data_IF_818134693657
#
_entry.id   IF_818134693657
#
_cell.length_a   1.000
_cell.length_b   1.000
_cell.length_c   1.000
_cell.angle_alpha   90.00
_cell.angle_beta   90.00
_cell.angle_gamma   90.00
#
_symmetry.space_group_name_H-M   'P 1'
#
loop_
_entity.id
_entity.type
_entity.pdbx_description
1 polymer ?
#
# COMPACT_ATOMS: atom_id res chain seq x y z
N UNK A 1 -4.99 2.81 6.88
CA UNK A 1 -5.31 3.83 6.48
C UNK A 1 -5.45 5.20 6.84
N UNK A 2 -4.23 5.64 7.02
CA UNK A 2 -4.49 6.98 7.40
C UNK A 2 -3.64 8.46 7.00
N UNK A 3 -4.10 9.81 6.98
CA UNK A 3 -3.27 11.20 6.19
C UNK A 3 -2.23 10.94 7.11
N UNK A 4 -0.85 10.97 6.79
CA UNK A 4 0.39 10.86 8.06
C UNK A 4 1.01 11.92 7.37
N UNK A 5 2.15 12.68 7.39
CA UNK A 5 3.63 13.42 7.39
C UNK A 5 4.82 12.23 7.04
N UNK A 6 5.71 12.37 5.85
CA UNK A 6 6.59 11.45 6.27
C UNK A 6 7.73 11.73 7.01
N UNK A 7 8.24 10.75 7.42
CA UNK A 7 9.17 10.57 8.88
C UNK A 7 10.50 10.80 8.31
N UNK A 8 11.26 10.84 8.53
CA UNK A 8 12.82 10.62 8.10
C UNK A 8 13.22 8.93 7.94
N UNK A 9 12.76 8.41 8.28
CA UNK A 9 12.26 6.79 8.37
C UNK A 9 12.28 6.26 7.42
N UNK A 10 10.46 7.04 6.42
CA UNK A 10 9.27 6.02 5.99
C UNK A 10 9.76 6.49 4.65
N UNK A 11 9.73 5.11 4.11
CA UNK A 11 9.46 4.81 2.53
C UNK A 11 8.30 5.34 2.10
N UNK A 12 8.51 6.81 1.09
CA UNK A 12 7.97 7.41 0.39
C UNK A 12 7.65 7.14 -1.00
N UNK A 13 6.26 6.74 -1.47
CA UNK A 13 6.09 5.96 -2.89
C UNK A 13 5.50 7.03 -2.93
N UNK A 14 5.64 7.69 -4.89
CA UNK A 14 4.68 8.93 -5.51
C UNK A 14 4.36 7.71 -6.75
N UNK A 15 2.75 7.75 -6.61
CA UNK A 15 2.28 7.18 -8.08
C UNK A 15 0.57 7.82 -8.35
N UNK A 16 0.99 7.83 -9.36
CA UNK A 16 -1.05 8.00 -9.79
C UNK A 16 -1.52 9.87 -8.90
N UNK A 17 -0.69 10.25 -8.85
CA UNK A 17 -0.73 11.89 -8.19
C UNK A 17 -0.74 11.87 -6.43
N UNK A 18 -0.59 10.66 -6.02
CA UNK A 18 -0.68 9.99 -4.26
C UNK A 18 0.65 9.89 -3.86
N UNK A 19 0.95 10.31 -2.69
CA UNK A 19 1.99 10.01 -2.21
C UNK A 19 1.73 9.01 -0.90
N UNK A 20 1.68 7.56 -0.75
CA UNK A 20 2.03 6.63 -0.11
C UNK A 20 3.27 6.92 0.69
N UNK A 21 3.38 6.43 2.22
CA UNK A 21 3.75 6.63 3.17
C UNK A 21 3.66 5.29 3.84
N UNK A 22 4.96 4.53 4.00
CA UNK A 22 4.64 3.45 4.71
C UNK A 22 6.16 3.19 5.72
N UNK A 23 5.58 2.49 6.70
CA UNK A 23 7.46 1.96 7.63
C UNK A 23 8.36 0.89 7.07
N UNK A 24 9.55 1.40 7.30
CA UNK A 24 10.95 0.55 6.40
C UNK A 24 10.56 -1.12 6.65
N UNK A 25 10.19 -1.48 7.75
CA UNK A 25 9.83 -3.00 8.23
C UNK A 25 8.56 -3.76 7.42
N UNK A 26 7.68 -2.53 6.18
CA UNK A 26 6.91 -3.03 5.30
C UNK A 26 7.30 -3.54 4.33
N UNK A 27 8.57 -2.70 3.94
CA UNK A 27 9.35 -3.13 2.82
C UNK A 27 9.93 -4.28 3.19
N UNK A 28 10.80 -5.04 4.16
CA UNK A 28 11.42 -5.91 5.32
C UNK A 28 10.10 -7.25 4.88
N UNK A 29 8.77 -7.15 4.82
CA UNK A 29 7.81 -7.75 4.92
C UNK A 29 7.44 -8.38 3.89
N UNK A 30 7.51 -7.07 2.53
CA UNK A 30 7.00 -7.71 1.24
C UNK A 30 7.37 -6.38 0.84
N UNK A 31 8.16 -7.24 0.29
CA UNK A 31 9.58 -7.10 -1.33
C UNK A 31 8.76 -6.38 -2.57
N UNK A 32 7.27 -6.96 -2.74
CA UNK A 32 6.34 -5.89 -3.74
C UNK A 32 5.22 -6.02 -3.12
N UNK A 33 3.89 -4.99 -3.28
CA UNK A 33 2.55 -5.11 -2.67
C UNK A 33 2.10 -4.31 -3.73
N UNK A 34 0.73 -4.44 -4.25
CA UNK A 34 0.02 -4.12 -4.89
C UNK A 34 -1.15 -2.90 -4.03
N UNK A 35 -1.30 -1.62 -4.44
CA UNK A 35 -2.11 -0.85 -3.76
C UNK A 35 -3.40 -0.69 -5.27
N UNK A 36 -4.63 -1.28 -4.52
CA UNK A 36 -6.05 -1.06 -5.43
C UNK A 36 -7.00 -0.07 -4.62
N UNK A 37 -7.81 0.23 -5.75
CA UNK A 37 -8.78 0.94 -5.13
C UNK A 37 -10.25 0.71 -6.20
N UNK A 38 -11.07 0.14 -4.64
CA UNK A 38 -12.38 0.21 -5.17
C UNK A 38 -13.32 0.88 -4.95
N UNK A 39 -14.50 1.32 -5.68
CA UNK A 39 -15.36 2.00 -5.65
C UNK A 39 -16.57 1.20 -5.77
N UNK A 40 -16.36 0.32 -5.66
CA UNK A 40 -18.02 -0.58 -5.73
C UNK A 40 -19.10 -0.07 -4.51
N UNK A 41 -20.36 -0.24 -5.05
CA UNK A 41 -21.26 -0.28 -4.54
C UNK A 41 -21.31 -1.02 -3.03
N UNK A 42 -20.66 -2.08 -2.99
CA UNK A 42 -20.58 -2.74 -1.47
C UNK A 42 -19.68 -2.05 -0.66
N UNK A 43 -18.79 -2.23 -1.45
CA UNK A 43 -17.16 -1.57 -0.72
C UNK A 43 -16.40 -0.57 -1.44
N UNK A 44 -16.06 0.33 -0.56
CA UNK A 44 -15.30 1.71 -1.18
C UNK A 44 -13.82 1.44 -0.24
N UNK A 45 -13.06 1.75 -0.70
CA UNK A 45 -11.70 1.62 0.21
C UNK A 45 -10.50 1.52 -0.69
N UNK A 46 -9.40 1.80 -0.10
CA UNK A 46 -7.83 1.12 -0.88
C UNK A 46 -7.86 -0.41 0.06
N UNK A 47 -7.27 -1.41 -0.66
CA UNK A 47 -7.13 -2.21 -0.88
C UNK A 47 -5.34 -2.57 -0.95
N UNK A 48 -4.52 -3.12 0.28
CA UNK A 48 -2.89 -3.27 -0.26
C UNK A 48 -3.07 -4.99 -0.13
N UNK A 49 -2.31 -5.71 -1.57
CA UNK A 49 -2.53 -6.61 -1.47
C UNK A 49 -1.02 -7.07 -1.59
N UNK A 50 -0.28 -7.63 -0.48
CA UNK A 50 0.96 -7.98 -0.65
C UNK A 50 1.42 -9.10 -1.59
N UNK A 51 2.72 -8.88 -2.58
CA UNK A 51 2.71 -9.79 -3.65
C UNK A 51 3.32 -10.75 -3.20
N UNK A 52 3.19 -11.54 -1.98
CA UNK A 52 3.55 -13.05 -1.25
C UNK A 52 3.07 -13.89 -2.69
N UNK A 53 4.13 -14.34 -3.38
CA UNK A 53 3.92 -15.44 -4.63
C UNK A 53 3.20 -16.68 -3.41
N UNK A 54 2.03 -16.97 -3.84
CA UNK A 54 0.65 -18.04 -3.69
C UNK A 54 -0.36 -17.28 -3.07
N UNK A 55 -1.26 -16.84 -4.05
CA UNK A 55 -2.54 -18.01 -3.78
C UNK A 55 -3.28 -17.56 -5.12
N UNK A 56 -3.02 -18.95 -5.67
CA UNK A 56 -3.97 -18.97 -7.07
C UNK A 56 -5.38 -19.57 -6.19
N UNK A 57 -6.47 -19.43 -6.00
CA UNK A 57 -7.51 -19.54 -6.26
C UNK A 57 -7.71 -21.12 -6.71
#
# INVERSE_FOLDING_TARGET
MALEEPKDDDLVVSTDGFKFIMEEDFQELYNKFTIDYSSGLLRRGFTVVPDRGGSTC
#
